data_IF_453614917266
#
_entry.id   IF_453614917266
#
_cell.length_a   1.000
_cell.length_b   1.000
_cell.length_c   1.000
_cell.angle_alpha   90.00
_cell.angle_beta   90.00
_cell.angle_gamma   90.00
#
_symmetry.space_group_name_H-M   'P 1'
#
loop_
_entity.id
_entity.type
_entity.pdbx_description
1 polymer ?
#
# COMPACT_ATOMS: atom_id res chain seq x y z
N UNK A 1 -2.63 -16.40 -2.34
CA UNK A 1 -2.54 -16.80 -1.11
C UNK A 1 -4.15 -17.06 -0.50
N UNK A 2 -4.82 -18.10 -1.16
CA UNK A 2 -5.70 -18.21 -0.69
C UNK A 2 -6.75 -18.34 0.76
N UNK A 3 -7.35 -17.19 1.48
CA UNK A 3 -7.89 -17.35 2.35
C UNK A 3 -8.95 -18.76 2.34
N UNK A 4 -8.37 -19.03 3.42
CA UNK A 4 -9.89 -20.43 4.22
C UNK A 4 -11.17 -19.84 3.63
N UNK A 5 -12.20 -20.60 3.21
CA UNK A 5 -13.50 -20.38 3.28
C UNK A 5 -14.38 -20.66 4.65
N UNK A 6 -15.14 -19.48 4.38
CA UNK A 6 -15.72 -18.83 5.61
C UNK A 6 -17.23 -18.74 5.58
N UNK A 7 -18.46 -18.90 6.25
CA UNK A 7 -19.76 -19.11 6.15
C UNK A 7 -20.02 -17.36 5.90
N UNK A 8 -21.00 -17.53 4.85
CA UNK A 8 -21.39 -16.08 4.58
C UNK A 8 -22.28 -15.81 5.87
N UNK A 9 -21.82 -14.38 6.05
CA UNK A 9 -22.89 -13.57 7.30
C UNK A 9 -22.43 -14.37 8.85
N UNK A 10 -21.05 -15.42 9.04
CA UNK A 10 -20.54 -15.17 10.14
C UNK A 10 -20.06 -14.59 10.73
N UNK A 11 -20.38 -14.23 12.50
CA UNK A 11 -19.42 -13.47 12.76
C UNK A 11 -17.82 -13.71 12.42
N UNK A 12 -16.87 -12.47 12.57
CA UNK A 12 -15.73 -12.25 12.38
C UNK A 12 -14.92 -12.83 13.76
N UNK A 13 -14.57 -13.96 14.18
CA UNK A 13 -13.69 -14.20 15.36
C UNK A 13 -12.33 -12.61 15.80
N UNK A 14 -12.26 -12.63 15.13
CA UNK A 14 -11.11 -11.47 15.34
C UNK A 14 -12.05 -9.89 15.20
N UNK A 15 -11.58 -8.90 15.71
CA UNK A 15 -11.71 -7.63 14.98
C UNK A 15 -10.60 -6.71 14.54
N UNK A 16 -10.69 -5.45 13.65
CA UNK A 16 -9.65 -4.35 13.08
C UNK A 16 -8.49 -5.32 12.05
N UNK A 17 -7.60 -5.41 12.07
CA UNK A 17 -6.77 -5.87 11.17
C UNK A 17 -5.90 -7.16 11.34
N UNK A 18 -7.03 -7.48 11.48
CA UNK A 18 -6.97 -9.41 11.64
C UNK A 18 -5.83 -10.33 10.54
N UNK A 19 -5.39 -11.40 10.90
CA UNK A 19 -4.73 -12.15 9.65
C UNK A 19 -5.75 -13.04 9.54
N UNK A 20 -7.40 -13.25 9.41
CA UNK A 20 -7.75 -13.43 8.57
C UNK A 20 -8.50 -12.38 7.49
N UNK A 21 -8.61 -10.80 7.50
CA UNK A 21 -9.06 -10.42 6.35
C UNK A 21 -7.60 -9.90 5.13
N UNK A 22 -8.34 -10.08 3.58
CA UNK A 22 -6.79 -9.38 2.76
C UNK A 22 -6.29 -8.14 2.94
N UNK A 23 -5.33 -8.22 2.97
CA UNK A 23 -4.51 -6.90 2.71
C UNK A 23 -4.52 -6.81 0.99
N UNK A 24 -5.22 -6.13 0.79
CA UNK A 24 -5.21 -5.03 -1.15
C UNK A 24 -4.20 -3.80 -1.08
N UNK A 25 -3.22 -4.07 -1.83
CA UNK A 25 -2.22 -2.93 -1.56
C UNK A 25 -3.06 -2.42 -3.11
N UNK A 26 -3.18 -1.19 -3.19
CA UNK A 26 -3.48 -0.07 -4.14
C UNK A 26 -2.33 1.28 -4.23
N UNK A 27 -2.19 1.52 -4.74
CA UNK A 27 -1.31 2.58 -5.46
C UNK A 27 -1.83 3.53 -6.73
N UNK A 28 -1.63 4.70 -6.88
CA UNK A 28 -1.58 5.67 -8.08
C UNK A 28 -0.87 6.29 -8.63
N UNK A 29 -0.63 6.03 -9.63
CA UNK A 29 0.70 7.35 -10.35
C UNK A 29 -0.33 8.81 -10.71
N UNK A 30 0.80 9.61 -11.19
CA UNK A 30 0.38 11.07 -11.63
C UNK A 30 0.57 10.76 -13.10
N UNK A 31 0.45 9.46 -13.86
CA UNK A 31 0.22 8.84 -14.86
C UNK A 31 -0.92 8.39 -14.95
N UNK A 32 -2.17 8.09 -13.93
CA UNK A 32 -3.26 7.23 -14.01
C UNK A 32 -3.05 6.05 -13.53
N UNK A 33 -1.85 5.10 -14.14
CA UNK A 33 -1.12 4.44 -13.66
C UNK A 33 -1.55 3.53 -12.33
N UNK A 34 -2.21 2.59 -12.60
CA UNK A 34 -3.20 1.75 -10.99
C UNK A 34 -2.38 0.99 -10.76
N UNK A 35 -2.06 0.69 -9.52
CA UNK A 35 -1.62 -0.87 -9.08
C UNK A 35 -2.64 -0.83 -8.07
N UNK A 36 -3.60 -2.51 -8.50
CA UNK A 36 -3.84 -2.92 -7.20
C UNK A 36 -3.73 -4.47 -7.55
N UNK A 37 -3.25 -5.30 -6.20
CA UNK A 37 -2.79 -6.32 -5.86
C UNK A 37 -2.94 -6.59 -4.46
N UNK A 38 -3.42 -8.10 -3.75
CA UNK A 38 -3.77 -8.88 -2.94
C UNK A 38 -2.24 -8.99 -2.02
N UNK A 39 -1.64 -8.53 -1.52
CA UNK A 39 -0.29 -8.67 -1.09
C UNK A 39 -0.37 -9.47 0.69
N UNK A 40 -1.00 -9.41 1.01
CA UNK A 40 -0.82 -10.37 2.77
C UNK A 40 -2.31 -10.49 2.70
N UNK A 41 -2.14 -11.25 4.15
CA UNK A 41 -3.13 -11.85 5.28
C UNK A 41 -2.84 -10.97 6.36
N UNK A 42 -4.33 -9.76 6.66
CA UNK A 42 -3.51 -8.63 8.01
C UNK A 42 -2.54 -7.49 7.55
N UNK A 43 -1.99 -7.38 8.23
CA UNK A 43 -0.55 -5.99 8.34
C UNK A 43 0.42 -6.87 7.26
N UNK A 44 0.61 -5.83 6.37
CA UNK A 44 1.99 -6.22 5.22
C UNK A 44 2.54 -6.03 6.06
N UNK A 45 3.89 -6.69 5.64
CA UNK A 45 5.12 -6.98 6.15
C UNK A 45 6.24 -6.13 5.17
N UNK A 46 7.44 -5.62 5.18
CA UNK A 46 8.28 -4.88 4.57
C UNK A 46 8.64 -5.71 3.52
N UNK A 47 8.63 -6.93 3.30
CA UNK A 47 8.94 -8.18 2.60
C UNK A 47 7.79 -8.62 1.43
N UNK A 48 6.51 -8.49 1.91
CA UNK A 48 6.09 -8.62 1.09
C UNK A 48 5.64 -7.14 0.11
N UNK A 49 5.43 -6.09 1.07
CA UNK A 49 5.87 -4.91 0.02
C UNK A 49 7.23 -4.90 -1.11
N UNK A 50 7.82 -5.19 -0.64
CA UNK A 50 9.27 -5.39 -1.68
C UNK A 50 8.99 -6.12 -2.83
N UNK A 51 8.05 -7.53 -2.13
CA UNK A 51 7.73 -8.34 -3.54
C UNK A 51 7.13 -8.16 -4.25
N UNK A 52 6.20 -7.18 -4.02
CA UNK A 52 4.76 -6.78 -4.45
C UNK A 52 5.30 -5.44 -5.82
N UNK A 53 5.37 -4.53 -4.89
CA UNK A 53 5.10 -3.42 -5.44
C UNK A 53 6.85 -2.66 -5.85
N UNK A 54 8.08 -2.97 -5.65
CA UNK A 54 9.23 -2.85 -4.98
C UNK A 54 9.64 -2.85 -6.62
N UNK A 55 9.75 -3.92 -7.29
CA UNK A 55 9.72 -3.75 -8.44
C UNK A 55 9.63 -2.95 -9.62
N UNK A 56 8.46 -2.58 -9.35
CA UNK A 56 7.73 -1.35 -9.91
C UNK A 56 8.33 0.07 -9.92
N UNK A 57 8.10 0.48 -9.10
CA UNK A 57 8.65 1.56 -7.90
C UNK A 57 10.12 1.99 -8.93
N UNK A 58 10.48 3.15 -9.50
CA UNK A 58 11.27 3.78 -10.04
C UNK A 58 11.76 4.43 -8.79
N UNK A 59 13.73 4.35 -9.16
CA UNK A 59 14.15 5.53 -8.03
C UNK A 59 13.91 6.67 -8.15
N UNK A 60 14.42 7.56 -7.06
CA UNK A 60 13.67 8.97 -6.78
C UNK A 60 12.08 9.29 -7.06
N UNK A 61 11.79 8.23 -7.38
CA UNK A 61 10.23 8.86 -7.26
C UNK A 61 9.87 9.07 -5.71
N UNK A 62 8.81 9.76 -5.67
CA UNK A 62 7.95 9.92 -4.24
C UNK A 62 7.08 9.24 -3.75
N UNK A 63 6.74 8.55 -2.50
CA UNK A 63 6.31 7.30 -1.82
C UNK A 63 5.46 8.81 -0.87
N UNK A 64 3.93 8.61 -1.00
CA UNK A 64 3.41 9.20 0.03
C UNK A 64 2.20 8.30 0.26
N UNK A 65 2.81 7.95 1.87
CA UNK A 65 2.01 6.47 2.24
C UNK A 65 1.65 7.27 4.07
N UNK A 66 0.73 6.28 4.74
CA UNK A 66 0.38 6.35 5.99
C UNK A 66 1.66 5.91 6.85
N UNK A 67 1.75 6.55 8.15
CA UNK A 67 3.04 6.44 8.89
C UNK A 67 3.55 5.42 9.21
N UNK A 68 2.96 3.69 8.57
CA UNK A 68 3.41 2.68 8.89
C UNK A 68 4.99 1.63 8.12
N UNK A 69 5.55 1.87 9.50
CA UNK A 69 7.60 1.52 9.59
C UNK A 69 7.46 0.77 8.63
N UNK A 70 7.04 -0.53 7.92
CA UNK A 70 6.98 -1.07 6.52
C UNK A 70 7.74 -0.10 5.16
N UNK A 71 6.40 0.84 5.42
CA UNK A 71 6.83 1.56 3.84
C UNK A 71 8.52 2.58 3.95
N UNK A 72 8.77 2.53 5.30
CA UNK A 72 9.78 3.05 5.32
C UNK A 72 10.88 2.25 5.04
N UNK A 73 10.76 0.93 4.96
CA UNK A 73 11.79 0.14 4.77
C UNK A 73 11.79 -0.41 3.16
N UNK A 74 10.69 -0.34 2.40
CA UNK A 74 10.08 -0.49 1.42
C UNK A 74 10.95 1.09 0.45
N UNK A 75 11.11 1.80 1.40
CA UNK A 75 11.49 3.69 0.58
C UNK A 75 12.88 3.46 0.72
N UNK A 76 13.94 2.74 1.71
CA UNK A 76 15.08 2.23 1.32
C UNK A 76 15.70 1.54 0.54
N UNK A 77 14.69 0.48 0.29
CA UNK A 77 15.33 -0.08 -0.47
C UNK A 77 15.10 0.22 -2.16
N UNK A 78 13.91 0.76 -2.41
CA UNK A 78 13.55 1.42 -3.95
C UNK A 78 14.43 3.05 -3.89
N UNK A 79 15.22 3.35 -3.03
CA UNK A 79 15.90 4.48 -3.21
C UNK A 79 14.78 5.72 -3.55
N UNK A 80 13.42 5.50 -2.70
CA UNK A 80 12.54 6.71 -2.84
C UNK A 80 12.67 7.72 -1.84
N UNK A 81 11.94 8.83 -2.41
CA UNK A 81 11.82 9.97 -1.08
C UNK A 81 10.54 9.61 -0.69
N UNK A 82 10.71 9.65 0.59
CA UNK A 82 9.01 8.92 1.87
C UNK A 82 8.44 10.21 2.64
N UNK A 83 6.79 10.20 2.31
CA UNK A 83 6.55 11.67 3.35
C UNK A 83 5.40 10.36 3.49
N UNK A 84 5.76 10.77 4.86
CA UNK A 84 4.22 10.30 6.02
C UNK A 84 2.92 11.50 6.22
N UNK A 85 2.12 11.31 5.74
CA UNK A 85 0.64 11.57 6.27
C UNK A 85 0.43 11.41 7.72
N UNK A 86 0.52 12.40 8.60
CA UNK A 86 -0.20 12.76 10.01
C UNK A 86 -1.58 13.25 10.05
N UNK A 87 -2.73 12.87 10.93
CA UNK A 87 -3.43 12.17 10.55
C UNK A 87 -4.70 12.63 10.18
N UNK A 88 -5.61 12.51 8.99
CA UNK A 88 -7.00 12.64 8.58
C UNK A 88 -7.07 13.73 7.56
N UNK A 89 -6.16 13.71 6.50
CA UNK A 89 -6.54 13.81 5.07
C UNK A 89 -6.24 13.27 3.98
N UNK A 90 -7.42 12.79 3.27
CA UNK A 90 -7.24 12.01 2.23
C UNK A 90 -6.62 13.22 1.40
N UNK A 91 -5.54 13.60 1.09
CA UNK A 91 -5.17 14.66 0.38
C UNK A 91 -4.72 14.34 -1.23
N UNK A 92 -5.96 14.64 -1.86
CA UNK A 92 -5.39 14.85 -3.35
C UNK A 92 -4.36 15.70 -3.43
N UNK A 93 -3.56 15.60 -4.16
CA UNK A 93 -2.57 16.89 -4.68
C UNK A 93 -2.65 17.09 -6.29
N UNK A 94 -3.71 17.90 -6.34
CA UNK A 94 -3.90 18.55 -7.55
C UNK A 94 -2.11 19.79 -7.08
N UNK A 95 -1.49 19.44 -7.78
CA UNK A 95 -0.42 20.42 -8.64
C UNK A 95 0.90 20.06 -9.58
N UNK A 96 0.75 19.33 -10.44
CA UNK A 96 1.91 19.23 -11.70
C UNK A 96 1.00 19.55 -12.67
N UNK A 97 1.17 21.26 -13.53
CA UNK A 97 1.49 21.65 -15.00
C UNK A 97 2.25 20.74 -15.67
N UNK A 98 1.95 20.39 -16.46
CA UNK A 98 2.63 20.57 -18.20
C UNK A 98 2.24 19.96 -19.39
N UNK A 99 1.72 20.60 -20.37
CA UNK A 99 1.70 20.53 -21.74
C UNK A 99 1.43 19.46 -22.88
N UNK A 100 0.65 19.13 -23.31
CA UNK A 100 0.23 18.91 -24.71
C UNK A 100 -0.05 17.37 -24.57
#
# INVERSE_FOLDING_TARGET
MPRKVDKRGGQSRYRGISKEKVCVLTALDNTNNLFIAPIAMGKPSSNDLIRSIGKIMKPKSLLITDSLFSYKILSSYCEISHVWLFPKVFIALNNTTFKK
#
